data_IF_975813215735
#
_entry.id   IF_975813215735
#
_cell.length_a   1.000
_cell.length_b   1.000
_cell.length_c   1.000
_cell.angle_alpha   90.00
_cell.angle_beta   90.00
_cell.angle_gamma   90.00
#
_symmetry.space_group_name_H-M   'P 1'
#
loop_
_entity.id
_entity.type
_entity.pdbx_description
1 polymer ?
#
# COMPACT_ATOMS: atom_id res chain seq x y z
N UNK A 1 82.11 -16.74 27.40
CA UNK A 1 81.31 -16.07 27.61
C UNK A 1 80.29 -15.62 26.79
N UNK A 2 79.55 -15.80 26.22
CA UNK A 2 78.26 -15.08 25.84
C UNK A 2 77.34 -15.70 25.46
N UNK A 3 76.19 -16.11 26.17
CA UNK A 3 75.08 -16.97 25.34
C UNK A 3 74.07 -16.36 24.73
N UNK A 4 73.81 -16.70 23.28
CA UNK A 4 72.92 -15.96 22.61
C UNK A 4 71.88 -17.51 22.62
N UNK A 5 70.23 -16.81 23.14
CA UNK A 5 69.31 -17.57 23.62
C UNK A 5 68.43 -17.47 22.03
N UNK A 6 68.22 -18.74 21.38
CA UNK A 6 67.30 -19.13 20.33
C UNK A 6 66.02 -19.06 20.92
N UNK A 7 65.29 -18.51 20.57
CA UNK A 7 63.44 -19.21 20.59
C UNK A 7 63.30 -19.41 19.84
N UNK A 8 62.74 -20.93 20.65
CA UNK A 8 62.10 -22.28 19.84
C UNK A 8 60.78 -22.05 19.79
N UNK A 9 60.06 -21.72 18.50
CA UNK A 9 58.72 -21.99 18.78
C UNK A 9 58.00 -23.18 18.53
N UNK A 10 57.52 -24.06 19.77
CA UNK A 10 56.55 -24.63 19.08
C UNK A 10 55.75 -25.21 18.42
N UNK A 11 55.81 -25.81 17.48
CA UNK A 11 54.82 -26.81 16.56
C UNK A 11 54.55 -27.83 17.56
N UNK A 12 53.52 -28.55 17.64
CA UNK A 12 52.78 -29.85 17.61
C UNK A 12 52.38 -30.27 16.56
N UNK A 13 52.96 -31.74 16.11
CA UNK A 13 52.50 -32.03 14.62
C UNK A 13 50.78 -32.63 14.91
N UNK A 14 50.35 -32.43 13.75
CA UNK A 14 49.06 -33.97 13.09
C UNK A 14 49.37 -34.68 13.74
N UNK A 15 47.60 -35.47 14.09
CA UNK A 15 47.41 -36.36 14.08
C UNK A 15 46.36 -36.66 12.42
N UNK A 16 46.11 -37.43 11.70
CA UNK A 16 45.22 -37.91 10.77
C UNK A 16 44.14 -38.64 11.13
N UNK A 17 43.13 -38.05 10.26
CA UNK A 17 42.19 -39.37 9.70
C UNK A 17 40.50 -38.96 10.70
N UNK A 18 39.86 -39.24 9.46
CA UNK A 18 39.46 -38.74 7.94
C UNK A 18 37.78 -37.82 8.34
N UNK A 19 37.27 -37.44 7.13
CA UNK A 19 36.18 -36.70 7.11
C UNK A 19 35.34 -36.91 6.93
N UNK A 20 33.97 -36.67 8.01
CA UNK A 20 32.38 -37.05 8.29
C UNK A 20 31.58 -36.45 6.82
N UNK A 21 31.39 -37.10 5.90
CA UNK A 21 30.85 -36.75 4.86
C UNK A 21 29.58 -35.93 5.39
N UNK A 22 28.70 -35.05 5.84
CA UNK A 22 27.44 -34.33 6.11
C UNK A 22 27.44 -34.21 4.60
N UNK A 23 26.67 -35.16 4.22
CA UNK A 23 26.13 -35.13 3.02
C UNK A 23 24.71 -34.31 2.84
N UNK A 24 25.59 -33.46 1.97
CA UNK A 24 24.09 -32.48 1.33
C UNK A 24 22.92 -32.95 1.58
N UNK A 25 21.44 -32.70 1.77
CA UNK A 25 20.40 -33.15 1.89
C UNK A 25 19.94 -32.32 0.97
N UNK A 26 19.33 -32.46 -0.69
CA UNK A 26 18.95 -31.46 -1.32
C UNK A 26 17.84 -30.48 -0.48
N UNK A 27 17.33 -29.39 -0.77
CA UNK A 27 16.12 -28.76 -0.32
C UNK A 27 15.14 -29.69 -0.99
N UNK A 28 13.97 -30.67 -0.30
CA UNK A 28 13.18 -30.82 -0.82
C UNK A 28 12.22 -30.09 -1.34
N UNK A 29 12.45 -30.24 -2.19
CA UNK A 29 10.92 -29.40 -3.10
C UNK A 29 9.44 -30.33 -3.19
N UNK A 30 8.86 -29.39 -1.78
CA UNK A 30 7.64 -29.85 -1.80
C UNK A 30 7.05 -29.92 -2.55
N UNK A 31 6.40 -31.05 -3.61
CA UNK A 31 5.48 -31.08 -4.60
C UNK A 31 4.57 -29.72 -4.62
N UNK A 32 4.74 -28.95 -5.89
CA UNK A 32 3.60 -28.23 -5.89
C UNK A 32 2.17 -29.13 -6.48
N UNK A 33 1.45 -29.40 -5.58
CA UNK A 33 0.28 -29.71 -5.45
C UNK A 33 -0.72 -28.92 -6.45
N UNK A 34 -0.67 -29.08 -7.86
CA UNK A 34 -1.55 -28.10 -8.86
C UNK A 34 -3.20 -28.35 -7.48
N UNK A 35 -3.57 -27.33 -6.80
CA UNK A 35 -4.79 -27.60 -6.82
C UNK A 35 -4.83 -26.59 -7.35
N UNK A 36 -6.05 -26.74 -8.61
CA UNK A 36 -6.68 -25.92 -8.79
C UNK A 36 -7.90 -25.89 -7.83
N UNK A 37 -7.34 -24.93 -7.47
CA UNK A 37 -8.43 -23.79 -6.33
C UNK A 37 -9.74 -23.53 -6.86
N UNK A 38 -10.70 -23.47 -6.76
CA UNK A 38 -11.94 -22.88 -7.68
C UNK A 38 -12.57 -21.03 -7.16
N UNK A 39 -12.04 -20.56 -8.07
CA UNK A 39 -11.60 -19.20 -8.29
C UNK A 39 -13.50 -18.36 -8.00
N UNK A 40 -13.02 -18.43 -6.76
CA UNK A 40 -14.24 -17.63 -5.98
C UNK A 40 -14.86 -16.64 -7.15
N UNK A 41 -16.13 -16.86 -7.71
CA UNK A 41 -16.91 -16.07 -8.36
C UNK A 41 -17.75 -15.22 -7.76
N UNK A 42 -17.64 -14.03 -7.38
CA UNK A 42 -18.70 -13.33 -6.49
C UNK A 42 -19.38 -12.57 -7.57
N UNK A 43 -21.02 -12.58 -7.29
CA UNK A 43 -21.97 -11.60 -8.54
C UNK A 43 -22.37 -10.31 -7.66
N UNK A 44 -21.78 -8.89 -8.40
CA UNK A 44 -21.54 -7.86 -8.26
C UNK A 44 -23.09 -7.18 -9.09
N UNK A 45 -24.08 -7.02 -7.93
CA UNK A 45 -25.14 -6.26 -8.28
C UNK A 45 -24.98 -5.32 -8.46
N UNK A 46 -25.71 -4.52 -9.22
CA UNK A 46 -25.96 -2.58 -9.00
C UNK A 46 -27.23 -1.77 -10.08
N UNK A 47 -27.45 -1.45 -9.45
CA UNK A 47 -28.70 -0.46 -10.36
C UNK A 47 -28.44 0.64 -10.81
N UNK A 48 -28.83 0.99 -12.13
CA UNK A 48 -28.30 1.79 -13.01
C UNK A 48 -29.39 2.72 -13.64
N UNK A 49 -29.90 4.08 -13.87
CA UNK A 49 -30.61 4.78 -14.29
C UNK A 49 -29.88 4.74 -15.66
N UNK A 50 -30.78 3.77 -16.84
CA UNK A 50 -30.55 4.14 -18.74
C UNK A 50 -30.61 5.49 -19.25
N UNK A 51 -30.17 5.80 -20.34
CA UNK A 51 -30.38 6.94 -20.91
C UNK A 51 -32.10 7.49 -21.32
N UNK A 52 -32.76 6.59 -21.15
CA UNK A 52 -34.33 6.19 -21.80
C UNK A 52 -35.33 6.25 -20.18
N UNK A 53 -34.51 6.73 -19.17
CA UNK A 53 -34.96 6.91 -17.83
C UNK A 53 -35.26 6.14 -17.13
N UNK A 54 -35.14 4.39 -17.57
CA UNK A 54 -35.58 3.07 -17.13
C UNK A 54 -34.49 2.66 -16.11
N UNK A 55 -34.82 2.81 -14.62
CA UNK A 55 -34.25 1.90 -14.01
C UNK A 55 -33.84 0.23 -14.32
N UNK A 56 -32.74 0.25 -13.97
CA UNK A 56 -32.34 -1.75 -14.75
C UNK A 56 -31.51 -1.81 -13.37
N UNK A 57 -31.30 -3.58 -13.27
CA UNK A 57 -30.43 -3.80 -12.50
C UNK A 57 -29.45 -4.48 -13.22
N UNK A 58 -28.41 -4.66 -12.66
CA UNK A 58 -27.40 -5.62 -14.07
C UNK A 58 -26.86 -6.34 -12.74
N UNK A 59 -26.21 -7.62 -13.32
CA UNK A 59 -25.56 -8.25 -12.63
C UNK A 59 -23.75 -8.62 -13.31
N UNK A 60 -22.94 -8.58 -12.67
CA UNK A 60 -21.47 -8.81 -13.24
C UNK A 60 -20.89 -9.99 -12.03
N UNK A 61 -20.75 -11.04 -13.05
CA UNK A 61 -19.63 -11.89 -12.33
C UNK A 61 -18.04 -11.12 -12.20
N UNK A 62 -17.83 -11.51 -11.33
CA UNK A 62 -16.61 -10.82 -10.72
C UNK A 62 -15.45 -12.29 -9.78
N UNK A 63 -14.57 -12.20 -11.13
CA UNK A 63 -14.18 -13.92 -10.38
C UNK A 63 -12.42 -12.89 -9.35
N UNK A 64 -12.70 -13.70 -8.37
CA UNK A 64 -11.20 -13.46 -7.07
C UNK A 64 -10.28 -14.20 -7.45
N UNK A 65 -8.94 -13.78 -7.51
CA UNK A 65 -7.89 -14.63 -7.56
C UNK A 65 -6.95 -13.90 -6.48
N UNK A 66 -5.74 -14.91 -6.22
CA UNK A 66 -4.82 -15.06 -5.34
C UNK A 66 -3.77 -14.91 -5.89
N UNK A 67 -3.29 -14.95 -7.35
CA UNK A 67 -2.41 -14.82 -8.11
C UNK A 67 -2.15 -13.61 -8.58
N UNK A 68 -2.31 -12.67 -7.43
CA UNK A 68 -2.35 -11.12 -8.76
C UNK A 68 -0.95 -10.18 -7.39
N UNK A 69 0.35 -10.28 -8.72
CA UNK A 69 1.17 -9.36 -8.16
C UNK A 69 1.07 -7.95 -7.49
N UNK A 70 1.46 -8.21 -6.32
CA UNK A 70 1.92 -7.34 -5.04
C UNK A 70 2.55 -6.09 -5.70
N UNK A 71 3.80 -6.22 -6.19
CA UNK A 71 4.69 -5.40 -6.32
C UNK A 71 6.31 -5.13 -5.60
N UNK A 72 5.76 -6.44 -4.21
CA UNK A 72 6.98 -5.99 -3.59
C UNK A 72 7.92 -7.19 -3.34
N UNK A 73 9.12 -7.38 -3.16
CA UNK A 73 9.91 -8.44 -3.49
C UNK A 73 10.21 -9.45 -2.77
N UNK A 74 8.91 -8.91 -1.38
CA UNK A 74 9.00 -9.71 -0.07
C UNK A 74 7.61 -11.26 -0.42
N UNK A 75 7.03 -10.66 -1.24
CA UNK A 75 5.33 -11.30 -1.50
C UNK A 75 5.60 -11.56 -2.92
N UNK A 76 6.02 -11.07 -4.25
CA UNK A 76 6.39 -12.31 -5.43
C UNK A 76 6.87 -12.97 -5.39
N UNK A 77 7.04 -13.78 -6.64
CA UNK A 77 7.97 -14.54 -6.84
C UNK A 77 9.28 -14.42 -7.18
N UNK A 78 10.05 -14.22 -7.47
CA UNK A 78 11.70 -14.38 -8.04
C UNK A 78 11.56 -13.83 -9.21
N UNK A 79 10.22 -14.25 -9.77
CA UNK A 79 10.39 -14.22 -11.56
C UNK A 79 9.95 -13.05 -11.96
N UNK A 80 8.95 -12.46 -11.00
CA UNK A 80 8.57 -10.62 -11.27
C UNK A 80 9.38 -10.19 -10.63
N UNK A 81 10.00 -8.66 -11.69
CA UNK A 81 10.73 -7.58 -11.03
C UNK A 81 10.29 -7.03 -10.27
N UNK A 82 11.15 -6.80 -9.22
CA UNK A 82 9.86 -6.10 -7.81
C UNK A 82 9.92 -4.51 -8.27
N UNK A 83 9.12 -3.75 -8.69
CA UNK A 83 8.91 -2.33 -8.51
C UNK A 83 8.98 -1.77 -7.32
N UNK A 84 8.89 -2.09 -6.18
CA UNK A 84 9.02 -1.88 -4.79
C UNK A 84 10.24 -2.11 -4.34
N UNK A 85 10.95 -1.02 -3.88
CA UNK A 85 12.13 -1.47 -3.56
C UNK A 85 12.67 -0.97 -1.84
N UNK A 86 11.60 0.22 -1.39
CA UNK A 86 12.12 0.59 0.20
C UNK A 86 11.94 0.17 0.84
N UNK A 87 11.89 0.58 2.47
CA UNK A 87 11.53 -0.07 3.91
C UNK A 87 9.97 0.33 4.03
N UNK A 88 9.52 1.24 3.31
CA UNK A 88 8.69 2.07 3.55
C UNK A 88 7.47 1.73 2.57
N UNK A 89 6.52 1.54 2.43
CA UNK A 89 5.63 1.60 1.76
C UNK A 89 4.22 2.37 1.62
N UNK A 90 3.51 2.93 0.72
CA UNK A 90 2.42 4.06 1.28
C UNK A 90 1.69 3.54 0.56
N UNK A 91 0.26 3.60 0.92
CA UNK A 91 -0.60 3.08 0.29
C UNK A 91 -1.71 4.45 0.29
N UNK A 92 -1.95 4.94 -1.03
CA UNK A 92 -2.48 6.01 -1.51
C UNK A 92 -4.07 5.87 -0.82
N UNK A 93 -5.03 6.97 -0.25
CA UNK A 93 -6.43 7.39 -0.29
C UNK A 93 -6.85 8.18 -1.77
N UNK A 94 -8.04 8.45 -2.16
CA UNK A 94 -8.44 8.33 -3.16
C UNK A 94 -8.15 10.49 -3.09
N UNK A 95 -9.01 10.66 -1.70
CA UNK A 95 -8.59 11.59 -1.93
C UNK A 95 -7.09 13.06 -1.71
N UNK A 96 -6.51 12.17 -1.24
CA UNK A 96 -5.09 12.37 -1.67
C UNK A 96 -4.38 12.67 -2.95
N UNK A 97 -4.96 11.64 -3.79
CA UNK A 97 -4.52 11.81 -5.39
C UNK A 97 -5.34 12.70 -6.05
N UNK A 98 -6.72 12.65 -5.81
CA UNK A 98 -7.74 13.91 -6.06
C UNK A 98 -6.56 15.64 -6.07
N UNK A 99 -6.52 15.49 -4.57
CA UNK A 99 -5.81 16.82 -4.18
C UNK A 99 -4.35 17.37 -4.08
N UNK A 100 -3.73 16.32 -4.13
CA UNK A 100 -2.46 16.54 -3.75
C UNK A 100 -1.69 15.82 -4.98
N UNK A 101 -1.88 15.34 -6.21
CA UNK A 101 -1.27 15.17 -7.22
C UNK A 101 0.45 15.81 -7.66
N UNK A 102 0.49 17.30 -7.08
CA UNK A 102 1.58 17.60 -7.86
C UNK A 102 3.00 17.43 -6.49
N UNK A 103 2.24 16.95 -5.28
CA UNK A 103 3.21 16.22 -4.72
C UNK A 103 3.76 14.83 -4.67
N UNK A 104 2.27 14.30 -5.07
CA UNK A 104 2.53 12.93 -6.11
C UNK A 104 3.91 12.67 -6.70
N UNK A 105 4.04 13.74 -7.25
CA UNK A 105 5.04 14.21 -8.59
C UNK A 105 5.79 14.24 -7.96
N UNK A 106 6.49 14.51 -6.89
CA UNK A 106 7.75 14.74 -6.67
C UNK A 106 8.89 13.35 -6.27
N UNK A 107 10.18 13.69 -6.88
CA UNK A 107 10.68 12.62 -6.14
C UNK A 107 11.25 11.82 -4.98
N UNK A 108 10.78 12.62 -3.86
CA UNK A 108 10.87 12.41 -2.53
C UNK A 108 9.99 11.53 -2.33
N UNK A 109 9.07 11.19 -3.10
CA UNK A 109 7.92 10.24 -2.96
C UNK A 109 8.02 9.12 -3.53
N UNK A 110 7.77 8.36 -3.52
CA UNK A 110 8.58 6.84 -3.92
C UNK A 110 7.79 5.48 -3.27
N UNK A 111 7.75 3.95 -3.96
CA UNK A 111 7.68 2.90 -3.28
C UNK A 111 5.72 2.87 -3.11
N UNK A 112 4.87 3.65 -4.03
CA UNK A 112 3.30 3.63 -4.10
C UNK A 112 2.90 2.85 -4.10
N UNK A 113 1.61 2.30 -3.60
CA UNK A 113 1.01 1.01 -3.52
C UNK A 113 -0.35 2.17 -4.33
N UNK A 114 -0.97 2.02 -5.20
CA UNK A 114 -2.14 2.55 -5.49
C UNK A 114 -3.09 1.23 -5.86
N UNK A 115 -3.84 1.62 -4.95
CA UNK A 115 -5.59 0.36 -5.06
C UNK A 115 -6.32 0.69 -6.36
N UNK A 116 -6.82 -0.27 -7.23
CA UNK A 116 -7.69 -0.65 -8.06
C UNK A 116 -9.04 0.53 -7.76
N UNK A 117 -9.56 0.50 -6.56
CA UNK A 117 -10.36 1.07 -6.13
C UNK A 117 -10.01 3.04 -6.16
N UNK A 118 -9.00 3.16 -5.64
CA UNK A 118 -8.24 4.72 -6.09
C UNK A 118 -8.57 4.87 -7.38
N UNK A 119 -7.81 4.06 -8.37
CA UNK A 119 -7.57 4.35 -9.92
C UNK A 119 -8.91 4.85 -10.44
N UNK A 120 -10.13 3.82 -9.98
CA UNK A 120 -11.20 4.01 -10.58
C UNK A 120 -11.96 5.16 -10.35
N UNK A 121 -11.92 5.25 -9.00
CA UNK A 121 -12.72 6.73 -8.51
C UNK A 121 -11.89 7.70 -8.65
N UNK A 122 -10.64 8.03 -8.79
CA UNK A 122 -10.02 9.16 -9.79
C UNK A 122 -10.67 9.56 -11.18
N UNK A 123 -10.54 7.85 -11.98
CA UNK A 123 -11.01 8.10 -13.15
C UNK A 123 -12.53 8.45 -13.47
N UNK A 124 -13.41 8.36 -12.33
CA UNK A 124 -14.39 8.79 -12.54
C UNK A 124 -14.69 10.40 -11.83
N UNK A 125 -14.39 10.82 -11.53
CA UNK A 125 -13.90 11.83 -10.72
C UNK A 125 -13.87 13.23 -11.13
N UNK A 126 -11.92 13.29 -11.64
CA UNK A 126 -11.17 14.06 -12.35
C UNK A 126 -10.40 13.13 -13.46
N UNK A 127 -10.89 13.29 -14.46
CA UNK A 127 -9.84 12.04 -15.57
C UNK A 127 -8.34 12.88 -15.94
N UNK A 128 -8.53 14.59 -15.81
CA UNK A 128 -7.01 14.96 -16.03
C UNK A 128 -6.01 14.50 -15.00
N UNK A 129 -6.38 14.29 -13.53
CA UNK A 129 -5.43 13.74 -12.12
C UNK A 129 -5.37 12.11 -12.83
N UNK A 130 -6.15 11.69 -13.30
CA UNK A 130 -5.97 10.21 -13.65
C UNK A 130 -5.54 9.99 -14.79
N UNK A 131 -4.86 10.71 -15.62
CA UNK A 131 -4.07 10.65 -16.79
C UNK A 131 -2.68 11.26 -15.93
N UNK A 132 -2.46 12.16 -15.15
CA UNK A 132 -1.21 12.49 -14.81
C UNK A 132 -0.76 11.15 -13.33
N UNK A 133 -1.69 10.44 -12.94
CA UNK A 133 -1.56 9.42 -12.21
C UNK A 133 -1.09 7.90 -12.73
N UNK A 134 -1.91 7.83 -14.03
CA UNK A 134 -1.12 7.02 -14.96
C UNK A 134 -0.01 7.30 -15.34
N UNK A 135 0.52 8.68 -15.87
CA UNK A 135 2.09 8.93 -16.23
C UNK A 135 2.95 8.40 -15.20
N UNK A 136 2.47 8.81 -14.01
CA UNK A 136 3.86 8.32 -12.66
C UNK A 136 3.70 6.98 -12.26
N UNK A 137 2.41 5.61 -12.92
CA UNK A 137 2.65 4.83 -12.54
C UNK A 137 3.58 3.85 -14.05
N UNK A 138 3.58 4.61 -15.01
CA UNK A 138 3.83 4.10 -16.48
C UNK A 138 5.44 4.55 -16.33
N UNK A 139 6.02 5.61 -15.33
CA UNK A 139 7.41 5.99 -14.90
C UNK A 139 7.76 5.07 -14.19
N UNK A 140 8.68 4.20 -14.84
CA UNK A 140 9.53 3.20 -13.89
C UNK A 140 10.12 3.55 -12.80
N UNK A 141 10.84 4.70 -12.99
CA UNK A 141 11.97 5.32 -11.85
C UNK A 141 11.48 5.88 -10.55
N UNK A 142 9.81 5.97 -10.91
CA UNK A 142 9.31 6.39 -9.69
C UNK A 142 8.73 5.48 -8.56
N UNK A 143 8.86 4.10 -8.68
CA UNK A 143 8.25 2.91 -8.31
C UNK A 143 6.52 3.05 -7.76
N UNK A 144 6.05 3.38 -8.55
CA UNK A 144 4.64 3.61 -8.66
C UNK A 144 3.89 2.02 -9.06
N UNK A 145 2.83 1.28 -8.30
CA UNK A 145 2.27 -0.05 -8.88
C UNK A 145 0.91 0.56 -8.60
N UNK A 146 -0.03 -0.38 -9.33
CA UNK A 146 -1.48 -0.56 -9.01
C UNK A 146 -1.20 -2.14 -8.83
N UNK A 147 -2.21 -2.32 -7.40
CA UNK A 147 -2.51 -3.83 -6.92
C UNK A 147 -4.19 -3.62 -6.47
N UNK A 148 -4.35 -5.09 -7.80
CA UNK A 148 -5.51 -5.11 -8.25
C UNK A 148 -7.06 -5.46 -7.08
N UNK A 149 -6.91 -5.16 -5.95
CA UNK A 149 -7.62 -5.19 -4.90
C UNK A 149 -9.08 -5.33 -4.52
N UNK A 150 -10.02 -5.14 -6.21
CA UNK A 150 -11.03 -5.24 -6.43
C UNK A 150 -11.24 -6.89 -6.97
N UNK A 151 -9.48 -7.40 -7.52
CA UNK A 151 -9.77 -8.36 -7.86
C UNK A 151 -9.56 -9.53 -6.97
N UNK A 152 -8.94 -9.28 -5.85
CA UNK A 152 -8.22 -10.21 -4.96
C UNK A 152 -9.48 -10.87 -3.82
N UNK A 153 -8.68 -11.83 -3.61
CA UNK A 153 -9.50 -12.88 -2.53
C UNK A 153 -9.99 -12.44 -1.36
N UNK A 154 -8.52 -11.70 -0.81
CA UNK A 154 -8.47 -11.50 0.21
C UNK A 154 -8.46 -10.30 0.52
N UNK A 155 -8.73 -9.22 -0.38
CA UNK A 155 -8.95 -7.75 -0.29
C UNK A 155 -9.79 -7.15 -0.74
N UNK A 156 -10.62 -8.12 -1.25
CA UNK A 156 -12.52 -7.71 -1.93
C UNK A 156 -13.11 -7.45 -0.99
N UNK A 157 -13.87 -6.24 -1.12
CA UNK A 157 -14.71 -5.52 0.04
C UNK A 157 -16.12 -5.35 -0.97
N UNK A 158 -17.08 -6.74 -0.19
CA UNK A 158 -18.28 -6.50 -0.44
C UNK A 158 -18.95 -5.25 0.00
N UNK A 159 -20.21 -4.60 -0.36
CA UNK A 159 -20.58 -3.92 0.24
C UNK A 159 -21.42 -3.89 0.77
N UNK A 160 -21.79 -3.27 2.56
CA UNK A 160 -22.78 -3.58 3.56
C UNK A 160 -24.09 -2.86 3.43
N UNK A 161 -24.85 -3.24 4.12
CA UNK A 161 -26.62 -2.85 3.74
C UNK A 161 -26.15 -1.39 4.47
N UNK A 162 -26.55 -0.64 3.40
CA UNK A 162 -26.70 0.93 4.13
C UNK A 162 -25.41 2.14 4.07
N UNK A 163 -24.46 0.85 3.68
CA UNK A 163 -23.16 1.62 3.59
C UNK A 163 -23.34 2.86 2.46
N UNK A 164 -22.56 3.84 2.37
CA UNK A 164 -22.34 4.83 1.13
C UNK A 164 -21.46 3.90 0.04
N UNK A 165 -21.35 4.58 -1.07
CA UNK A 165 -20.17 4.19 -2.22
C UNK A 165 -18.79 4.50 -1.09
N UNK A 166 -18.91 5.69 -0.68
CA UNK A 166 -17.61 6.34 -0.25
C UNK A 166 -16.98 5.18 1.32
N UNK A 167 -17.81 4.73 2.38
CA UNK A 167 -17.62 4.56 3.30
C UNK A 167 -17.28 2.74 2.78
N UNK A 168 -17.66 2.43 1.62
CA UNK A 168 -17.06 1.35 1.07
C UNK A 168 -15.53 0.91 0.58
N UNK A 169 -15.34 2.67 -0.02
CA UNK A 169 -14.14 2.42 -0.85
C UNK A 169 -13.11 2.85 0.39
N UNK A 170 -13.15 3.57 1.26
CA UNK A 170 -12.38 3.53 2.63
C UNK A 170 -12.76 2.32 3.09
N UNK A 171 -13.16 1.85 3.54
CA UNK A 171 -13.13 0.49 3.89
C UNK A 171 -12.28 -0.32 2.98
N UNK A 172 -12.28 -0.34 2.00
CA UNK A 172 -11.22 -1.52 1.03
C UNK A 172 -10.11 -0.61 1.09
N UNK A 173 -9.77 0.33 1.37
CA UNK A 173 -8.06 1.15 1.29
C UNK A 173 -7.90 0.48 2.53
N UNK A 174 -8.50 0.64 3.62
CA UNK A 174 -8.35 0.24 5.05
C UNK A 174 -8.01 -1.68 4.92
N UNK A 175 -8.42 -2.48 4.38
CA UNK A 175 -8.85 -3.74 4.37
C UNK A 175 -7.24 -4.57 3.68
N UNK A 176 -7.35 -3.54 2.67
CA UNK A 176 -5.94 -3.39 1.84
C UNK A 176 -4.66 -2.99 2.38
N UNK A 177 -4.90 -1.97 3.10
CA UNK A 177 -3.62 -1.72 3.94
C UNK A 177 -3.06 -2.69 4.80
N UNK A 178 -4.46 -3.14 5.84
CA UNK A 178 -3.65 -4.50 6.68
C UNK A 178 -3.47 -5.67 6.25
N UNK A 179 -3.61 -5.94 5.01
CA UNK A 179 -3.46 -6.92 4.03
C UNK A 179 -2.12 -7.21 4.37
N UNK A 180 -1.24 -6.09 3.43
CA UNK A 180 -0.11 -6.08 2.88
C UNK A 180 0.86 -5.57 4.28
N UNK A 181 0.15 -4.98 5.28
CA UNK A 181 1.07 -4.77 6.52
C UNK A 181 1.36 -6.40 7.02
N UNK A 182 0.04 -7.17 6.97
CA UNK A 182 0.36 -8.99 7.80
C UNK A 182 0.88 -9.49 6.86
N UNK A 183 1.19 -9.23 5.58
CA UNK A 183 1.86 -10.11 4.60
C UNK A 183 3.19 -9.83 5.10
N UNK A 184 3.15 -8.80 4.88
CA UNK A 184 5.06 -8.37 4.99
C UNK A 184 5.52 -8.83 6.25
N UNK A 185 4.90 -9.04 6.85
CA UNK A 185 5.09 -9.27 8.82
C UNK A 185 6.47 -8.89 9.72
N UNK A 186 6.72 -7.29 8.45
CA UNK A 186 7.52 -6.66 9.43
C UNK A 186 9.06 -6.04 8.16
N UNK A 187 8.83 -7.00 7.07
CA UNK A 187 9.64 -6.62 6.11
C UNK A 187 9.83 -5.53 5.55
N UNK A 188 8.57 -5.02 5.82
CA UNK A 188 8.70 -3.07 5.26
C UNK A 188 7.33 -2.70 6.02
N UNK A 189 7.68 -1.41 6.20
CA UNK A 189 6.30 -0.75 7.09
C UNK A 189 5.25 0.06 5.74
N UNK A 190 4.10 -0.49 6.11
CA UNK A 190 3.08 -0.20 5.39
C UNK A 190 2.41 1.41 6.17
N UNK A 191 2.29 2.48 5.34
CA UNK A 191 1.86 3.55 5.83
C UNK A 191 0.46 3.46 4.88
N UNK A 192 -1.21 4.11 5.49
CA UNK A 192 -1.98 5.11 4.88
C UNK A 192 -1.79 5.79 4.66
N UNK A 193 -2.18 7.23 3.61
CA UNK A 193 -2.05 8.52 3.65
C UNK A 193 -3.78 8.29 3.43
N UNK A 194 -4.22 9.47 4.30
CA UNK A 194 -5.49 9.82 4.04
C UNK A 194 -5.59 10.88 4.80
N UNK A 195 -6.54 11.94 4.40
CA UNK A 195 -6.39 13.42 4.93
C UNK A 195 -8.15 13.36 5.52
N UNK A 196 -9.16 11.81 4.82
CA UNK A 196 -10.26 12.14 5.43
C UNK A 196 -10.24 11.78 7.33
N UNK A 197 -10.50 12.33 7.86
CA UNK A 197 -10.35 12.46 9.37
C UNK A 197 -11.03 10.78 9.93
N UNK A 198 -12.35 10.42 9.57
CA UNK A 198 -12.75 9.34 9.98
C UNK A 198 -12.49 8.05 9.37
N UNK A 199 -11.68 8.11 8.35
CA UNK A 199 -10.99 7.02 7.56
C UNK A 199 -9.14 6.94 8.18
N UNK A 200 -8.58 8.20 9.00
CA UNK A 200 -7.76 7.92 9.63
C UNK A 200 -7.90 7.67 10.77
N UNK A 201 -8.95 8.01 11.40
CA UNK A 201 -9.58 7.86 13.40
C UNK A 201 -9.77 6.09 12.82
N UNK A 202 -10.39 5.74 12.08
CA UNK A 202 -10.83 4.10 11.70
C UNK A 202 -9.76 3.04 11.43
N UNK A 203 -8.90 3.75 10.72
CA UNK A 203 -7.33 2.89 10.43
C UNK A 203 -6.15 3.10 11.96
N UNK A 204 -6.42 3.85 12.67
CA UNK A 204 -5.52 4.11 13.82
C UNK A 204 -6.52 3.31 15.15
N UNK A 205 -7.96 2.93 14.89
CA UNK A 205 -8.64 1.91 15.44
C UNK A 205 -8.15 0.93 15.38
N UNK A 206 -8.25 0.35 14.08
CA UNK A 206 -7.85 -1.07 13.08
C UNK A 206 -6.43 -1.38 13.54
N UNK A 207 -5.49 -0.61 14.19
CA UNK A 207 -4.28 -0.63 13.99
C UNK A 207 -3.17 -0.33 13.72
N UNK A 208 -3.54 0.64 12.46
CA UNK A 208 -3.00 0.78 10.71
C UNK A 208 -1.74 2.01 10.92
N UNK A 209 -1.39 2.08 10.70
CA UNK A 209 -0.21 2.80 10.48
C UNK A 209 -0.64 4.32 9.81
N UNK A 210 -1.54 4.98 9.68
CA UNK A 210 -2.23 5.89 8.74
C UNK A 210 -1.61 7.46 9.15
N UNK A 211 -1.33 8.02 8.47
CA UNK A 211 -1.65 9.78 8.73
C UNK A 211 -1.96 10.65 7.59
N UNK A 212 -1.71 11.45 7.96
CA UNK A 212 -2.17 12.97 7.28
C UNK A 212 -1.20 12.78 6.08
N UNK A 213 -1.61 14.16 4.96
CA UNK A 213 -0.83 13.96 4.16
C UNK A 213 0.65 15.12 4.66
N UNK A 214 -0.06 16.37 5.27
CA UNK A 214 0.48 17.45 5.92
C UNK A 214 1.77 16.84 7.01
N UNK A 215 1.31 15.72 7.78
CA UNK A 215 1.91 14.91 8.81
C UNK A 215 3.23 14.56 7.91
N UNK A 216 2.79 13.77 7.01
CA UNK A 216 3.85 13.28 6.45
C UNK A 216 4.97 13.85 5.57
N UNK A 217 4.69 14.90 4.72
CA UNK A 217 5.40 16.07 4.38
C UNK A 217 6.36 16.48 5.37
N UNK A 218 5.88 17.06 6.78
CA UNK A 218 6.64 17.66 7.96
C UNK A 218 7.56 16.16 8.28
N UNK A 219 7.69 15.05 7.97
CA UNK A 219 8.68 13.71 7.99
C UNK A 219 9.51 13.87 7.52
N UNK A 220 9.53 14.46 5.83
CA UNK A 220 9.89 14.05 5.09
C UNK A 220 11.38 15.30 4.92
N UNK A 221 12.56 15.14 4.71
CA UNK A 221 13.87 15.74 4.73
C UNK A 221 13.68 17.74 3.82
N UNK A 222 12.92 17.03 3.21
CA UNK A 222 12.49 18.57 2.14
C UNK A 222 11.16 19.07 2.97
N UNK A 223 10.81 19.28 3.95
CA UNK A 223 9.51 19.53 4.25
C UNK A 223 8.87 20.96 4.14
N UNK A 224 9.87 22.06 3.76
CA UNK A 224 10.11 23.38 3.83
C UNK A 224 9.40 23.78 2.51
N UNK A 225 10.22 22.79 1.30
CA UNK A 225 9.71 23.25 0.23
C UNK A 225 8.69 22.60 -0.51
N UNK A 226 8.39 21.03 0.59
CA UNK A 226 6.83 20.61 0.04
C UNK A 226 5.82 20.83 0.26
N UNK A 227 5.86 21.64 1.24
CA UNK A 227 4.77 22.24 2.53
C UNK A 227 3.89 23.27 1.45
N UNK A 228 4.54 23.97 0.70
CA UNK A 228 4.03 24.92 -0.51
C UNK A 228 3.43 24.40 -1.46
N UNK A 229 3.28 23.09 -1.87
CA UNK A 229 2.83 22.60 -3.19
C UNK A 229 1.36 21.41 -2.36
N UNK A 230 1.53 21.86 -1.06
CA UNK A 230 0.03 21.43 -0.21
C UNK A 230 -1.19 21.73 -0.70
N UNK A 231 -2.24 21.50 -1.32
CA UNK A 231 -3.60 22.02 -1.25
C UNK A 231 -4.24 22.51 -0.05
N UNK A 232 -4.45 23.64 0.49
CA UNK A 232 -5.18 23.92 1.60
C UNK A 232 -6.66 22.70 1.65
N UNK A 233 -6.76 22.18 2.39
CA UNK A 233 -7.98 21.45 2.36
C UNK A 233 -8.50 21.33 3.65
N UNK A 234 -9.42 21.74 3.81
CA UNK A 234 -10.88 21.35 4.83
C UNK A 234 -9.69 21.87 6.45
N UNK A 235 -8.81 21.79 6.79
CA UNK A 235 -8.52 22.00 8.27
C UNK A 235 -8.34 23.60 8.52
N UNK A 236 -9.41 24.73 7.37
CA UNK A 236 -9.38 25.79 7.48
C UNK A 236 -10.84 26.14 7.80
N UNK A 237 -11.93 25.46 7.54
CA UNK A 237 -13.36 25.37 7.50
C UNK A 237 -13.86 25.13 9.05
N UNK A 238 -12.77 24.64 10.12
CA UNK A 238 -13.49 23.97 10.91
C UNK A 238 -13.28 25.49 12.25
N UNK A 239 -12.56 26.19 11.63
CA UNK A 239 -12.40 27.40 12.14
C UNK A 239 -13.25 29.13 12.79
N UNK A 240 -14.28 28.71 12.07
CA UNK A 240 -14.94 30.02 11.78
C UNK A 240 -16.67 30.18 12.29
N UNK A 241 -16.61 28.92 12.87
CA UNK A 241 -18.28 28.98 13.54
C UNK A 241 -18.40 29.15 14.96
N UNK A 242 -17.31 29.38 15.99
CA UNK A 242 -17.88 29.71 17.20
C UNK A 242 -16.95 30.68 17.75
N UNK A 243 -17.56 32.08 17.19
CA UNK A 243 -17.96 33.43 18.17
C UNK A 243 -18.61 34.38 16.86
N UNK A 244 -19.95 34.41 17.29
CA UNK A 244 -20.73 35.18 17.00
C UNK A 244 -21.85 35.35 17.98
N UNK A 245 -22.27 35.85 19.09
CA UNK A 245 -22.77 37.10 19.87
C UNK A 245 -24.32 36.30 20.35
N UNK A 246 -24.30 35.69 21.42
CA UNK A 246 -24.71 36.10 22.68
C UNK A 246 -25.00 37.42 23.41
N UNK A 247 -25.97 38.57 22.84
CA UNK A 247 -26.15 39.86 23.74
C UNK A 247 -27.50 40.70 22.90
N UNK A 248 -27.84 41.27 23.84
CA UNK A 248 -29.00 42.54 23.87
C UNK A 248 -29.95 42.87 22.84
N UNK A 249 -31.09 43.03 23.17
CA UNK A 249 -32.41 43.42 23.68
C UNK A 249 -32.64 45.01 22.46
N UNK A 250 -34.05 44.76 22.12
CA UNK A 250 -35.08 45.85 22.35
C UNK A 250 -36.22 45.68 21.56
#
# INVERSE_FOLDING_TARGET
SFAIASIQLHLPRACLSPPRACLSLPPQASPMSSVGQSLGAVNRVFVKRTRRGQVRTFVRQLYLRDDLPTGSPHLDDLSLEPRLLGSTYIVLDTNVVLHQIDLLERASVRDVIVLQTVVDEVRHNKVSVHKRLRALIDDASRRFIVFSNEFHRETYTQREPGESPNDRNDRAIRVATAWYAAQLDGAAQVLLLTNDADNLRKAKAEGLRAQTVHAYVRSLPDAARLQDLLAAGEDEEAGEDEEAGEDEEA
#
